data_IF_431539877774
#
_entry.id   IF_431539877774
#
_cell.length_a   1.000
_cell.length_b   1.000
_cell.length_c   1.000
_cell.angle_alpha   90.00
_cell.angle_beta   90.00
_cell.angle_gamma   90.00
#
_symmetry.space_group_name_H-M   'P 1'
#
loop_
_entity.id
_entity.type
_entity.pdbx_description
1 polymer ?
#
# COMPACT_ATOMS: atom_id res chain seq x y z
N UNK A 1 -41.52 36.17 18.63
CA UNK A 1 -42.21 36.38 17.77
C UNK A 1 -42.08 34.99 17.05
N UNK A 2 -42.40 33.73 17.47
CA UNK A 2 -42.24 32.18 17.10
C UNK A 2 -43.20 31.10 17.22
N UNK A 3 -44.63 31.77 17.53
CA UNK A 3 -45.62 31.10 17.17
C UNK A 3 -45.92 30.33 15.64
N UNK A 4 -45.37 29.94 15.03
CA UNK A 4 -44.92 29.51 13.38
C UNK A 4 -44.83 28.12 13.33
N UNK A 5 -43.97 27.93 14.27
CA UNK A 5 -43.14 26.47 14.16
C UNK A 5 -44.30 24.87 13.55
N UNK A 6 -45.21 25.26 15.23
CA UNK A 6 -45.48 23.69 15.16
C UNK A 6 -46.99 23.12 14.50
N UNK A 7 -47.55 24.16 13.69
CA UNK A 7 -48.51 24.47 12.67
C UNK A 7 -48.16 23.19 11.42
N UNK A 8 -46.56 22.87 11.01
CA UNK A 8 -46.00 22.47 10.22
C UNK A 8 -45.94 21.26 9.89
N UNK A 9 -46.08 20.28 11.43
CA UNK A 9 -46.05 18.99 11.69
C UNK A 9 -47.15 18.30 11.85
N UNK A 10 -48.28 19.20 12.45
CA UNK A 10 -49.48 18.34 12.30
C UNK A 10 -50.29 18.60 11.32
N UNK A 11 -49.92 19.46 10.51
CA UNK A 11 -50.48 19.56 8.39
C UNK A 11 -49.53 18.41 7.82
N UNK A 12 -48.46 17.82 8.66
CA UNK A 12 -47.53 16.85 7.53
C UNK A 12 -47.95 15.40 8.04
N UNK A 13 -48.71 15.19 9.15
CA UNK A 13 -48.68 14.01 9.53
C UNK A 13 -50.17 13.38 8.70
N UNK A 14 -51.00 14.13 8.08
CA UNK A 14 -52.39 13.99 7.85
C UNK A 14 -52.68 13.96 6.17
N UNK A 15 -50.99 14.34 5.65
CA UNK A 15 -51.17 13.99 4.13
C UNK A 15 -49.82 13.35 3.73
N UNK A 16 -49.97 12.13 3.18
CA UNK A 16 -49.01 11.32 2.27
C UNK A 16 -48.20 11.97 1.70
N UNK A 17 -46.82 11.99 2.11
CA UNK A 17 -45.79 13.04 1.37
C UNK A 17 -44.98 12.28 0.10
N UNK A 18 -45.24 12.82 -1.33
CA UNK A 18 -43.89 11.94 -2.42
C UNK A 18 -42.85 12.00 -1.34
N UNK A 19 -41.71 10.74 -1.67
CA UNK A 19 -40.09 10.22 -1.08
C UNK A 19 -39.15 11.47 -1.80
N UNK A 20 -39.72 11.98 -2.74
CA UNK A 20 -38.76 13.15 -3.65
C UNK A 20 -38.48 14.68 -2.33
N UNK A 21 -39.88 14.62 -1.85
CA UNK A 21 -39.92 15.89 -1.15
C UNK A 21 -39.09 15.68 0.48
N UNK A 22 -39.24 14.50 0.78
CA UNK A 22 -38.03 13.90 2.04
C UNK A 22 -36.85 13.90 1.93
N UNK A 23 -36.30 13.94 0.90
CA UNK A 23 -34.92 13.62 0.98
C UNK A 23 -34.40 15.68 0.91
N UNK A 24 -35.28 16.65 -0.21
CA UNK A 24 -34.93 18.08 0.07
C UNK A 24 -34.51 18.40 1.81
N UNK A 25 -36.03 18.00 2.05
CA UNK A 25 -36.42 18.54 3.21
C UNK A 25 -34.97 18.19 4.61
N UNK A 26 -34.26 17.26 4.55
CA UNK A 26 -33.40 16.22 5.27
C UNK A 26 -32.17 17.39 4.85
N UNK A 27 -31.76 17.48 3.41
CA UNK A 27 -30.54 17.60 3.06
C UNK A 27 -30.51 19.81 3.80
N UNK A 28 -31.86 20.39 3.86
CA UNK A 28 -32.04 21.76 4.06
C UNK A 28 -31.12 21.77 5.69
N UNK A 29 -31.83 20.76 6.39
CA UNK A 29 -31.37 20.70 8.00
C UNK A 29 -30.13 20.69 8.01
N UNK A 30 -29.51 19.65 7.32
CA UNK A 30 -28.67 19.15 7.71
C UNK A 30 -26.95 20.44 7.10
N UNK A 31 -27.23 21.44 6.13
CA UNK A 31 -26.13 22.40 6.06
C UNK A 31 -26.27 23.57 6.61
N UNK A 32 -27.48 23.79 7.73
CA UNK A 32 -27.82 24.98 8.59
C UNK A 32 -27.20 24.29 9.82
N UNK A 33 -26.68 23.10 10.03
CA UNK A 33 -25.93 22.66 11.51
C UNK A 33 -24.56 22.71 11.57
N UNK A 34 -24.20 22.27 9.95
CA UNK A 34 -22.47 22.70 10.08
C UNK A 34 -22.00 24.00 9.82
N UNK A 35 -22.26 24.51 9.62
CA UNK A 35 -22.32 26.32 9.72
C UNK A 35 -22.07 27.08 11.12
N UNK A 36 -22.25 26.12 12.17
CA UNK A 36 -21.90 26.84 13.38
C UNK A 36 -20.23 26.56 14.01
N UNK A 37 -19.97 25.25 13.57
CA UNK A 37 -18.58 24.58 14.73
C UNK A 37 -17.53 24.97 14.19
N UNK A 38 -16.79 26.01 13.45
CA UNK A 38 -15.52 26.64 12.88
C UNK A 38 -15.14 27.82 13.45
N UNK A 39 -15.75 28.64 14.30
CA UNK A 39 -15.01 29.28 15.20
C UNK A 39 -14.60 29.08 16.84
N UNK A 40 -13.67 29.72 16.83
CA UNK A 40 -12.95 28.88 18.59
C UNK A 40 -11.98 28.17 18.93
N UNK A 41 -10.80 28.12 18.22
CA UNK A 41 -9.28 28.03 18.69
C UNK A 41 -8.87 28.85 19.31
N UNK A 42 -8.69 29.08 21.13
CA UNK A 42 -7.89 29.98 21.90
C UNK A 42 -7.72 28.50 22.90
N UNK A 43 -6.46 28.04 22.72
CA UNK A 43 -6.17 27.36 23.94
C UNK A 43 -5.01 28.28 24.97
N UNK A 44 -4.30 27.86 26.43
CA UNK A 44 -4.18 27.09 26.65
C UNK A 44 -3.91 26.29 28.09
N UNK A 45 -3.84 25.10 27.80
CA UNK A 45 -3.43 24.23 28.91
C UNK A 45 -3.30 24.54 30.77
N UNK A 46 -2.87 23.28 31.29
CA UNK A 46 -2.17 23.23 32.61
C UNK A 46 -3.91 22.97 33.92
N UNK A 47 -3.40 21.64 34.44
CA UNK A 47 -3.45 20.77 35.50
C UNK A 47 -4.55 19.78 35.68
N UNK A 48 -4.31 18.35 36.25
CA UNK A 48 -4.87 17.55 36.45
C UNK A 48 -6.36 17.20 37.26
N UNK A 49 -6.24 16.31 36.84
CA UNK A 49 -7.76 15.48 37.25
C UNK A 49 -8.24 14.98 38.80
N UNK A 50 -9.15 14.80 39.02
CA UNK A 50 -10.26 14.01 40.56
C UNK A 50 -10.54 15.08 41.11
N UNK A 51 -11.98 14.56 41.39
CA UNK A 51 -12.54 14.06 41.44
C UNK A 51 -14.09 14.19 42.09
N UNK A 52 -15.08 13.42 41.55
CA UNK A 52 -16.66 13.34 42.29
C UNK A 52 -17.50 14.82 42.38
N UNK A 53 -18.63 14.70 41.88
CA UNK A 53 -19.48 13.88 42.97
C UNK A 53 -21.32 14.56 42.10
N UNK A 54 -21.49 13.22 41.76
CA UNK A 54 -23.13 13.48 41.82
C UNK A 54 -24.14 14.58 40.93
N UNK A 55 -25.11 13.78 40.32
CA UNK A 55 -26.26 13.99 39.77
C UNK A 55 -27.11 15.38 40.50
N UNK A 56 -27.80 16.04 39.35
CA UNK A 56 -29.38 16.54 39.47
C UNK A 56 -29.18 17.65 38.60
N UNK A 57 -30.96 16.83 38.05
CA UNK A 57 -31.45 17.56 36.98
C UNK A 57 -31.93 19.06 37.18
N UNK A 58 -31.82 20.43 35.76
CA UNK A 58 -32.94 20.76 35.49
C UNK A 58 -32.70 21.71 34.58
N UNK A 59 -33.94 21.15 33.67
CA UNK A 59 -34.49 22.66 32.95
C UNK A 59 -35.34 23.62 33.67
N UNK A 60 -34.89 24.87 33.70
CA UNK A 60 -35.72 25.75 33.28
C UNK A 60 -35.27 27.31 32.60
N UNK A 61 -35.95 28.05 31.65
CA UNK A 61 -37.24 28.26 32.05
C UNK A 61 -38.05 29.03 30.14
N UNK A 62 -38.71 28.73 29.81
CA UNK A 62 -39.54 30.17 29.37
C UNK A 62 -41.18 29.83 29.71
N UNK A 63 -41.64 30.62 30.15
CA UNK A 63 -42.70 31.12 30.67
C UNK A 63 -43.52 31.61 29.01
N UNK A 64 -45.53 31.11 29.28
CA UNK A 64 -46.26 32.09 28.73
C UNK A 64 -47.48 31.61 29.62
N UNK A 65 -47.80 32.72 29.69
CA UNK A 65 -48.97 32.98 30.16
C UNK A 65 -50.36 32.19 29.78
N UNK A 66 -51.65 32.00 29.62
CA UNK A 66 -52.58 32.68 30.30
C UNK A 66 -54.02 32.63 30.67
N UNK A 67 -54.54 32.42 31.96
CA UNK A 67 -55.92 32.29 31.87
C UNK A 67 -57.40 31.17 31.08
N UNK A 68 -57.55 31.00 32.07
CA UNK A 68 -59.18 31.08 33.22
C UNK A 68 -60.12 30.14 33.29
N UNK A 69 -60.52 29.86 34.21
CA UNK A 69 -61.79 29.17 34.45
C UNK A 69 -61.64 27.95 34.96
N UNK A 70 -62.64 28.72 35.79
CA UNK A 70 -63.87 27.26 37.18
C UNK A 70 -64.40 25.79 36.25
N UNK A 71 -64.51 25.22 37.58
CA UNK A 71 -65.52 24.92 37.89
C UNK A 71 -65.54 23.34 38.98
N UNK A 72 -66.07 23.13 39.93
CA UNK A 72 -66.26 22.07 41.06
C UNK A 72 -66.65 20.77 41.17
N UNK A 73 -66.11 19.88 41.51
CA UNK A 73 -67.09 19.15 42.09
C UNK A 73 -67.85 17.60 41.54
N UNK A 74 -67.20 16.65 41.61
CA UNK A 74 -67.90 15.40 41.79
C UNK A 74 -67.27 14.26 41.65
N UNK A 75 -66.54 13.36 42.22
CA UNK A 75 -67.44 12.09 43.11
C UNK A 75 -66.61 10.51 42.51
N UNK A 76 -66.83 9.95 43.52
CA UNK A 76 -65.47 8.68 43.07
C UNK A 76 -66.44 7.31 42.30
N UNK A 77 -65.44 6.63 42.12
CA UNK A 77 -65.73 5.07 42.07
C UNK A 77 -66.30 4.27 40.76
N UNK A 78 -65.33 3.75 39.81
CA UNK A 78 -65.59 2.65 39.21
C UNK A 78 -64.19 1.77 38.72
N UNK A 79 -63.64 0.87 39.46
CA UNK A 79 -62.70 0.41 39.15
C UNK A 79 -62.89 -0.85 38.26
N UNK A 80 -61.98 -1.41 37.35
CA UNK A 80 -61.17 -2.38 37.16
C UNK A 80 -61.04 -3.55 36.04
N UNK A 81 -62.22 -2.52 34.65
CA UNK A 81 -61.26 -2.98 33.43
C UNK A 81 -60.70 -2.35 32.52
N UNK A 82 -59.93 -1.13 33.10
CA UNK A 82 -58.98 -0.07 32.43
C UNK A 82 -57.44 -0.57 32.51
N UNK A 83 -57.07 -0.76 33.97
CA UNK A 83 -56.07 -1.12 34.58
C UNK A 83 -55.28 -2.49 34.10
N UNK A 84 -56.17 -3.52 33.64
CA UNK A 84 -55.75 -4.54 33.53
C UNK A 84 -55.20 -4.75 31.32
N UNK A 85 -55.70 -3.73 30.74
CA UNK A 85 -55.92 -3.39 29.39
C UNK A 85 -54.46 -2.92 29.00
N UNK A 86 -54.35 -2.02 30.01
CA UNK A 86 -53.03 -1.04 30.14
C UNK A 86 -51.66 -1.80 30.70
N UNK A 87 -51.68 -2.56 31.57
CA UNK A 87 -50.64 -3.50 31.44
C UNK A 87 -50.37 -4.41 30.52
N UNK A 88 -51.23 -4.65 30.29
CA UNK A 88 -51.42 -5.70 28.75
C UNK A 88 -50.29 -4.86 27.40
N UNK A 89 -50.93 -3.67 27.48
CA UNK A 89 -50.57 -2.90 26.50
C UNK A 89 -48.97 -2.63 26.58
N UNK A 90 -48.56 -2.18 27.66
CA UNK A 90 -47.26 -2.01 28.00
C UNK A 90 -46.18 -3.07 27.74
N UNK A 91 -46.88 -4.09 28.09
CA UNK A 91 -45.65 -5.92 27.81
C UNK A 91 -45.94 -5.87 26.51
N UNK A 92 -46.69 -5.79 25.73
CA UNK A 92 -46.63 -5.81 24.30
C UNK A 92 -45.46 -4.80 23.90
N UNK A 93 -45.76 -3.33 24.35
CA UNK A 93 -44.58 -2.14 23.65
C UNK A 93 -43.22 -2.32 24.11
N UNK A 94 -43.19 -3.28 25.10
CA UNK A 94 -42.16 -3.85 25.55
C UNK A 94 -40.92 -4.83 24.99
N UNK A 95 -42.38 -5.61 24.28
CA UNK A 95 -41.59 -7.35 23.57
C UNK A 95 -41.34 -6.57 22.22
N UNK A 96 -42.29 -5.66 21.54
CA UNK A 96 -41.92 -5.16 20.17
C UNK A 96 -40.70 -4.58 20.75
N UNK A 97 -40.23 -3.13 21.48
CA UNK A 97 -38.92 -2.60 21.67
C UNK A 97 -37.95 -3.63 21.86
N UNK A 98 -38.17 -4.78 22.31
CA UNK A 98 -36.98 -5.83 22.91
C UNK A 98 -36.91 -6.57 21.48
N UNK A 99 -37.86 -6.76 20.77
CA UNK A 99 -37.07 -7.58 18.80
C UNK A 99 -36.98 -6.77 18.29
N UNK A 100 -37.30 -5.23 18.32
CA UNK A 100 -36.42 -4.29 16.87
C UNK A 100 -35.19 -3.91 17.87
N UNK A 101 -34.63 -4.41 18.84
CA UNK A 101 -33.64 -3.74 19.43
C UNK A 101 -32.89 -5.02 19.11
N UNK A 102 -33.15 -6.30 19.07
CA UNK A 102 -32.49 -7.69 18.65
C UNK A 102 -32.36 -7.56 17.39
N UNK A 103 -33.36 -6.82 16.57
CA UNK A 103 -32.94 -7.01 14.88
C UNK A 103 -31.65 -6.63 15.01
N UNK A 104 -32.15 -5.10 15.30
CA UNK A 104 -30.97 -3.71 15.19
C UNK A 104 -29.86 -4.56 15.08
N UNK A 105 -29.37 -5.51 16.40
CA UNK A 105 -28.06 -5.55 16.85
C UNK A 105 -28.03 -7.07 16.07
N UNK A 106 -28.90 -7.43 15.22
CA UNK A 106 -28.37 -8.80 14.62
C UNK A 106 -27.96 -8.26 13.04
N UNK A 107 -28.36 -6.69 12.54
CA UNK A 107 -28.24 -6.61 11.60
C UNK A 107 -26.49 -5.79 11.47
N UNK A 108 -26.57 -4.95 12.69
CA UNK A 108 -25.37 -4.64 13.35
C UNK A 108 -24.25 -5.74 12.95
N UNK A 109 -24.09 -6.71 13.59
CA UNK A 109 -23.57 -7.54 13.70
C UNK A 109 -23.11 -8.12 12.36
N UNK A 110 -24.29 -8.45 11.38
CA UNK A 110 -23.90 -8.88 10.52
C UNK A 110 -23.40 -7.79 9.24
N UNK A 111 -23.23 -6.62 9.58
CA UNK A 111 -22.65 -5.67 8.66
C UNK A 111 -21.33 -5.66 9.12
N UNK A 112 -20.93 -5.82 10.84
CA UNK A 112 -19.80 -5.63 11.07
C UNK A 112 -18.79 -7.02 10.67
N UNK A 113 -19.26 -8.20 10.57
CA UNK A 113 -18.92 -9.56 10.03
C UNK A 113 -18.35 -9.51 8.11
N UNK A 114 -19.48 -8.73 7.55
CA UNK A 114 -19.24 -8.55 6.07
C UNK A 114 -17.75 -7.28 6.06
N UNK A 115 -17.81 -6.33 6.67
CA UNK A 115 -17.09 -5.59 6.80
C UNK A 115 -15.79 -6.04 7.09
N UNK A 116 -15.32 -7.07 8.04
CA UNK A 116 -14.15 -7.90 8.73
C UNK A 116 -13.99 -8.65 7.40
N UNK A 117 -14.44 -9.26 6.72
CA UNK A 117 -14.31 -9.69 6.08
C UNK A 117 -13.90 -9.40 4.12
N UNK A 118 -14.56 -8.21 4.20
CA UNK A 118 -13.69 -7.03 3.32
C UNK A 118 -12.51 -6.92 3.68
N UNK A 119 -12.56 -6.05 5.08
CA UNK A 119 -10.95 -5.62 5.58
C UNK A 119 -9.94 -7.22 5.23
N UNK A 120 -10.46 -7.90 5.71
CA UNK A 120 -9.19 -9.02 5.59
C UNK A 120 -8.77 -9.48 4.14
N UNK A 121 -9.48 -9.54 3.29
CA UNK A 121 -9.17 -10.23 1.78
C UNK A 121 -8.38 -8.29 1.17
N UNK A 122 -8.78 -7.48 1.65
CA UNK A 122 -7.79 -6.44 1.07
C UNK A 122 -6.19 -6.42 1.64
N UNK A 123 -6.36 -7.04 2.82
CA UNK A 123 -5.03 -7.14 3.82
C UNK A 123 -4.40 -8.42 2.91
N UNK A 124 -4.66 -9.40 2.61
CA UNK A 124 -4.30 -10.60 1.82
C UNK A 124 -4.09 -10.29 0.58
N UNK A 125 -4.78 -9.31 -0.15
CA UNK A 125 -4.39 -8.95 -1.49
C UNK A 125 -3.11 -8.21 -1.30
N UNK A 126 -2.88 -7.24 -0.28
CA UNK A 126 -1.61 -6.10 0.01
C UNK A 126 -0.78 -7.32 0.80
N UNK A 127 -0.61 -8.18 1.64
CA UNK A 127 0.67 -8.45 1.84
C UNK A 127 0.93 -9.74 0.31
N UNK A 128 -0.24 -10.16 -0.42
CA UNK A 128 0.61 -10.80 -1.76
C UNK A 128 1.46 -9.78 -2.40
N UNK A 129 0.80 -8.80 -2.54
CA UNK A 129 1.54 -7.55 -3.14
C UNK A 129 3.12 -7.76 -2.75
N UNK A 130 3.23 -7.30 -1.83
CA UNK A 130 4.34 -7.29 -0.68
C UNK A 130 5.17 -7.80 -0.86
N UNK A 131 4.99 -9.24 -1.13
CA UNK A 131 5.52 -11.08 -1.24
C UNK A 131 6.22 -10.64 -2.57
N UNK A 132 5.15 -10.79 -3.93
CA UNK A 132 5.64 -10.28 -5.37
C UNK A 132 6.97 -9.69 -5.13
N UNK A 133 6.99 -8.84 -5.15
CA UNK A 133 7.59 -7.50 -4.87
C UNK A 133 9.07 -7.13 -3.94
N UNK A 134 8.87 -8.41 -2.64
CA UNK A 134 9.76 -8.34 -2.01
C UNK A 134 10.71 -9.58 -2.91
N UNK A 135 9.72 -10.74 -3.16
CA UNK A 135 10.40 -11.84 -4.25
C UNK A 135 11.11 -11.66 -5.59
N UNK A 136 10.61 -10.55 -6.22
CA UNK A 136 11.95 -9.51 -7.54
C UNK A 136 12.62 -8.63 -7.11
N UNK A 137 12.54 -8.66 -5.34
CA UNK A 137 13.99 -7.38 -4.93
C UNK A 137 15.01 -8.39 -4.97
N UNK A 138 14.17 -9.49 -4.22
CA UNK A 138 15.61 -11.04 -3.70
C UNK A 138 16.24 -11.60 -4.84
N UNK A 139 15.27 -11.16 -5.76
CA UNK A 139 15.62 -12.22 -7.10
C UNK A 139 15.44 -11.25 -8.83
N UNK A 140 16.18 -10.34 -8.26
CA UNK A 140 16.12 -9.40 -9.47
C UNK A 140 16.21 -9.68 -11.24
N UNK A 141 14.93 -10.93 -11.53
CA UNK A 141 15.41 -11.37 -12.64
C UNK A 141 13.91 -10.77 -13.51
N UNK A 142 13.90 -10.62 -14.84
CA UNK A 142 13.07 -10.07 -15.82
C UNK A 142 11.76 -10.98 -15.67
N UNK A 143 11.81 -11.68 -15.56
CA UNK A 143 10.74 -12.83 -15.91
C UNK A 143 9.56 -12.79 -14.23
N UNK A 144 10.31 -12.43 -13.14
CA UNK A 144 9.23 -11.94 -12.20
C UNK A 144 9.07 -10.90 -12.65
N UNK A 145 8.97 -9.58 -12.85
CA UNK A 145 8.41 -8.25 -12.90
C UNK A 145 7.16 -8.58 -13.29
N UNK A 146 6.87 -9.14 -14.08
CA UNK A 146 5.30 -9.46 -14.45
C UNK A 146 4.02 -9.82 -13.53
N UNK A 147 4.63 -11.12 -12.82
CA UNK A 147 3.79 -11.76 -11.26
C UNK A 147 3.59 -10.35 -10.03
N UNK A 148 4.76 -9.55 -10.08
CA UNK A 148 4.59 -8.51 -9.18
C UNK A 148 3.80 -7.27 -9.73
N UNK A 149 4.04 -6.62 -10.71
CA UNK A 149 3.30 -6.07 -11.49
C UNK A 149 1.74 -6.34 -11.36
N UNK A 150 1.39 -7.88 -11.70
CA UNK A 150 -0.29 -8.55 -11.50
C UNK A 150 -0.46 -8.31 -10.08
N UNK A 151 0.13 -8.60 -9.05
CA UNK A 151 0.23 -8.42 -7.61
C UNK A 151 -0.54 -7.11 -7.14
N UNK A 152 0.31 -5.88 -7.38
CA UNK A 152 0.21 -4.64 -7.67
C UNK A 152 -1.36 -4.38 -8.03
N UNK A 153 -1.28 -4.63 -8.87
CA UNK A 153 -2.56 -4.11 -9.18
C UNK A 153 -3.30 -4.38 -8.84
N UNK A 154 -3.94 -5.39 -8.43
CA UNK A 154 -5.06 -5.59 -7.61
C UNK A 154 -5.16 -5.11 -6.10
N UNK A 155 -4.29 -4.34 -5.69
CA UNK A 155 -4.18 -3.64 -4.27
C UNK A 155 -5.01 -2.49 -4.41
N UNK A 156 -6.05 -2.01 -3.73
CA UNK A 156 -7.09 -1.00 -3.87
C UNK A 156 -6.26 -0.02 -3.37
N UNK A 157 -5.49 0.35 -1.95
CA UNK A 157 -5.13 1.45 -1.63
C UNK A 157 -4.43 2.25 -2.59
N UNK A 158 -3.56 3.50 -2.77
CA UNK A 158 -3.36 3.62 -4.02
C UNK A 158 -2.42 4.14 -3.29
N UNK A 159 -1.69 4.72 -2.06
CA UNK A 159 -0.36 5.23 -1.44
C UNK A 159 0.69 3.86 -2.10
N UNK A 160 -0.10 2.55 -0.94
CA UNK A 160 0.79 1.37 -0.78
C UNK A 160 0.90 1.10 -2.83
N UNK A 161 0.10 1.13 -3.43
CA UNK A 161 0.22 0.41 -5.11
C UNK A 161 1.20 1.34 -5.65
N UNK A 162 1.26 2.59 -5.10
CA UNK A 162 2.26 3.77 -5.54
C UNK A 162 3.38 3.29 -5.25
N UNK A 163 4.05 3.31 -3.68
CA UNK A 163 5.20 2.57 -3.58
C UNK A 163 5.47 1.53 -3.99
N UNK A 164 4.34 0.26 -3.90
CA UNK A 164 5.25 -1.26 -4.74
C UNK A 164 5.42 -0.98 -6.23
N UNK A 165 4.86 0.05 -6.90
CA UNK A 165 4.75 0.01 -8.32
C UNK A 165 6.60 1.08 -8.62
N UNK A 166 6.81 1.70 -7.26
CA UNK A 166 8.04 2.17 -7.40
C UNK A 166 9.29 1.67 -7.07
N UNK A 167 9.01 0.47 -6.61
CA UNK A 167 9.97 -0.55 -5.77
C UNK A 167 10.28 -1.36 -7.02
N UNK A 168 9.55 -1.51 -7.89
CA UNK A 168 9.21 -2.45 -8.92
C UNK A 168 10.29 -1.46 -10.16
N UNK A 169 9.85 -0.60 -10.29
CA UNK A 169 10.54 0.66 -11.45
C UNK A 169 11.98 0.71 -10.91
N UNK A 170 12.22 0.69 -9.96
CA UNK A 170 13.67 0.67 -9.33
C UNK A 170 14.45 -0.64 -9.91
N UNK A 171 14.14 -1.85 -9.39
CA UNK A 171 14.19 -3.21 -9.64
C UNK A 171 14.10 -3.29 -11.19
N UNK A 172 13.39 -3.00 -12.27
CA UNK A 172 13.64 -2.62 -13.53
C UNK A 172 14.65 -2.24 -13.99
N UNK A 173 14.74 -0.80 -13.57
CA UNK A 173 16.28 -0.35 -13.74
C UNK A 173 17.57 -0.38 -13.90
N UNK A 174 17.34 -1.51 -12.11
CA UNK A 174 18.68 -2.20 -11.87
C UNK A 174 18.87 -3.77 -12.65
N UNK A 175 17.86 -4.12 -13.33
CA UNK A 175 18.21 -5.52 -14.15
C UNK A 175 18.46 -4.48 -15.27
N UNK A 176 18.46 -3.58 -16.13
CA UNK A 176 18.52 -2.69 -17.50
C UNK A 176 20.13 -2.54 -17.25
N UNK A 177 20.35 -2.01 -16.21
CA UNK A 177 21.82 -1.70 -15.79
C UNK A 177 22.76 -2.54 -15.63
N UNK A 178 21.98 -3.99 -15.36
CA UNK A 178 23.56 -5.03 -14.57
C UNK A 178 23.28 -5.29 -15.92
N UNK A 179 22.49 -5.80 -17.00
CA UNK A 179 22.15 -6.36 -18.22
C UNK A 179 23.49 -5.26 -19.08
N UNK A 180 23.00 -4.12 -19.31
CA UNK A 180 24.14 -3.37 -19.91
C UNK A 180 25.63 -3.72 -19.13
N UNK A 181 26.20 -3.28 -17.99
CA UNK A 181 27.44 -3.44 -17.21
C UNK A 181 27.57 -5.20 -17.53
N UNK A 182 26.85 -5.91 -17.86
CA UNK A 182 27.55 -7.11 -18.09
C UNK A 182 27.80 -7.31 -19.91
N UNK A 183 27.53 -6.36 -20.75
CA UNK A 183 27.34 -6.03 -22.13
C UNK A 183 28.76 -5.50 -22.32
N UNK A 184 28.69 -4.75 -21.77
CA UNK A 184 30.04 -3.74 -21.66
C UNK A 184 31.24 -4.54 -21.12
N UNK A 185 31.36 -5.28 -20.29
CA UNK A 185 32.38 -6.21 -19.83
C UNK A 185 32.55 -7.25 -20.37
N UNK A 186 31.66 -7.74 -21.27
CA UNK A 186 31.77 -8.99 -22.61
C UNK A 186 32.49 -8.28 -23.51
N UNK A 187 32.21 -6.95 -23.89
CA UNK A 187 32.78 -6.39 -24.82
C UNK A 187 34.38 -6.19 -24.76
N UNK A 188 34.61 -5.67 -23.56
CA UNK A 188 36.27 -5.33 -23.01
C UNK A 188 36.88 -6.88 -23.01
N UNK A 189 36.17 -7.73 -22.62
CA UNK A 189 37.07 -9.07 -22.77
C UNK A 189 37.09 -9.21 -23.95
N UNK A 190 36.19 -9.48 -25.46
CA UNK A 190 36.36 -9.89 -26.22
C UNK A 190 37.35 -8.41 -26.73
N UNK A 191 37.89 -7.38 -26.76
CA UNK A 191 38.36 -6.54 -27.27
C UNK A 191 40.25 -7.03 -26.78
N UNK A 192 40.16 -7.00 -25.29
CA UNK A 192 41.46 -7.62 -24.82
C UNK A 192 41.76 -8.82 -25.72
N UNK A 193 41.36 -9.87 -25.90
CA UNK A 193 41.27 -10.95 -26.35
C UNK A 193 41.80 -11.09 -27.90
N UNK A 194 41.01 -9.82 -28.47
CA UNK A 194 41.43 -9.95 -29.81
C UNK A 194 42.95 -8.73 -29.65
N UNK A 195 42.43 -8.03 -28.97
CA UNK A 195 44.10 -7.33 -28.59
C UNK A 195 45.60 -8.40 -28.20
N UNK A 196 45.35 -9.58 -27.65
CA UNK A 196 46.42 -9.99 -27.68
C UNK A 196 46.12 -10.73 -28.39
N UNK A 197 45.72 -11.68 -28.98
CA UNK A 197 45.45 -12.77 -30.60
C UNK A 197 45.95 -11.18 -31.51
N UNK A 198 45.92 -10.19 -31.44
CA UNK A 198 46.90 -9.46 -32.55
C UNK A 198 48.38 -9.40 -32.26
N UNK A 199 48.61 -8.97 -30.80
CA UNK A 199 49.68 -9.26 -30.18
C UNK A 199 50.45 -10.66 -31.18
N UNK A 200 50.05 -11.75 -30.13
CA UNK A 200 50.75 -12.97 -31.12
C UNK A 200 50.86 -13.16 -32.20
N UNK A 201 50.18 -12.50 -33.04
CA UNK A 201 50.56 -12.47 -35.00
C UNK A 201 51.26 -11.47 -34.90
N UNK A 202 51.87 -10.31 -34.70
CA UNK A 202 52.31 -9.52 -34.91
C UNK A 202 54.01 -9.47 -34.20
N UNK A 203 53.93 -9.78 -32.74
CA UNK A 203 55.22 -10.22 -32.35
C UNK A 203 56.20 -11.38 -32.03
N UNK A 204 57.30 -10.57 -33.09
CA UNK A 204 58.44 -11.29 -33.11
C UNK A 204 59.04 -11.99 -32.07
N UNK A 205 59.22 -13.34 -32.40
CA UNK A 205 59.63 -14.47 -31.59
C UNK A 205 61.25 -15.16 -32.37
N UNK A 206 62.16 -15.40 -31.53
CA UNK A 206 63.45 -16.13 -32.33
C UNK A 206 63.48 -17.23 -31.32
N UNK A 207 64.14 -18.36 -32.52
CA UNK A 207 64.03 -20.03 -32.05
C UNK A 207 65.50 -20.39 -32.57
N UNK A 208 66.57 -20.90 -31.89
CA UNK A 208 67.61 -21.85 -32.01
C UNK A 208 67.84 -22.62 -32.89
N UNK A 209 68.62 -23.05 -33.41
CA UNK A 209 68.72 -24.52 -34.20
C UNK A 209 68.40 -24.12 -35.81
N UNK A 210 68.11 -23.43 -36.47
CA UNK A 210 67.63 -23.38 -37.86
C UNK A 210 66.33 -23.21 -37.45
N UNK A 211 65.45 -22.94 -36.01
CA UNK A 211 63.80 -23.08 -36.24
C UNK A 211 63.39 -23.88 -35.35
N UNK A 212 64.77 -25.20 -35.37
CA UNK A 212 64.08 -26.80 -34.94
C UNK A 212 64.42 -26.68 -33.56
N UNK A 213 64.38 -25.53 -32.84
CA UNK A 213 64.25 -26.04 -30.69
C UNK A 213 62.59 -26.05 -30.85
N UNK A 214 62.42 -26.27 -29.73
CA UNK A 214 61.14 -26.69 -28.96
C UNK A 214 60.75 -25.43 -28.14
N UNK A 215 61.75 -24.68 -27.95
CA UNK A 215 61.29 -23.37 -27.12
C UNK A 215 61.47 -21.67 -27.91
N UNK A 216 60.82 -20.91 -28.14
CA UNK A 216 61.00 -19.57 -28.48
C UNK A 216 61.55 -18.80 -26.95
N UNK A 217 62.50 -17.65 -27.82
CA UNK A 217 62.58 -15.96 -26.80
C UNK A 217 62.22 -14.88 -27.73
N UNK A 218 61.47 -13.66 -26.91
CA UNK A 218 60.92 -12.95 -27.25
C UNK A 218 62.66 -12.15 -27.57
N UNK A 219 63.62 -11.98 -27.01
CA UNK A 219 64.89 -11.25 -27.44
C UNK A 219 65.93 -12.17 -27.37
N UNK A 220 67.07 -12.00 -28.49
CA UNK A 220 68.39 -12.92 -28.50
C UNK A 220 68.94 -12.86 -27.25
N UNK A 221 68.79 -11.76 -26.75
CA UNK A 221 69.25 -11.90 -24.97
C UNK A 221 68.99 -12.53 -24.17
N UNK A 222 67.72 -13.10 -24.23
CA UNK A 222 67.83 -14.23 -22.87
C UNK A 222 68.14 -15.34 -23.62
N UNK A 223 68.60 -15.65 -24.58
CA UNK A 223 69.06 -16.92 -25.37
C UNK A 223 70.27 -17.32 -24.10
N UNK A 224 70.42 -18.76 -24.26
CA UNK A 224 71.68 -19.53 -23.67
C UNK A 224 72.66 -18.82 -24.08
N UNK A 225 73.85 -18.57 -23.07
CA UNK A 225 75.49 -17.98 -23.88
C UNK A 225 75.47 -19.00 -24.94
N UNK A 226 75.58 -20.60 -24.78
CA UNK A 226 75.78 -20.86 -25.55
C UNK A 226 74.99 -21.09 -27.26
N UNK A 227 74.24 -20.40 -27.18
CA UNK A 227 73.37 -20.07 -28.40
C UNK A 227 74.23 -20.39 -29.51
N UNK A 228 74.04 -20.70 -30.75
CA UNK A 228 74.87 -20.12 -32.09
C UNK A 228 73.45 -19.48 -32.84
N UNK A 229 74.37 -17.95 -32.28
CA UNK A 229 73.21 -16.53 -33.26
C UNK A 229 72.99 -16.62 -34.53
N UNK A 230 74.35 -17.23 -35.10
CA UNK A 230 74.19 -17.56 -36.78
C UNK A 230 72.92 -18.09 -37.22
N UNK A 231 72.49 -19.37 -36.35
CA UNK A 231 71.49 -20.33 -36.74
C UNK A 231 70.17 -20.04 -35.84
N UNK A 232 70.12 -18.95 -35.37
CA UNK A 232 68.64 -18.11 -35.24
C UNK A 232 68.21 -17.60 -36.07
N UNK A 233 66.36 -18.08 -35.94
CA UNK A 233 65.39 -17.53 -37.00
C UNK A 233 64.60 -16.58 -36.34
N UNK A 234 63.86 -15.84 -37.27
CA UNK A 234 63.10 -14.75 -36.27
C UNK A 234 61.60 -15.69 -36.69
N UNK A 235 60.69 -15.61 -36.67
CA UNK A 235 59.15 -15.71 -36.30
C UNK A 235 57.83 -15.34 -36.09
N UNK A 236 57.05 -15.38 -36.13
CA UNK A 236 55.26 -14.68 -35.09
C UNK A 236 55.48 -15.24 -34.21
N UNK A 237 55.20 -15.01 -33.13
CA UNK A 237 54.96 -16.20 -31.69
C UNK A 237 53.63 -17.09 -32.25
N UNK A 238 52.58 -16.51 -33.05
CA UNK A 238 51.56 -17.65 -33.65
C UNK A 238 52.56 -18.51 -34.28
N UNK A 239 53.01 -18.53 -34.87
CA UNK A 239 53.64 -19.66 -35.72
C UNK A 239 54.52 -20.55 -35.14
N UNK A 240 55.09 -19.91 -34.23
CA UNK A 240 56.07 -20.42 -33.05
C UNK A 240 55.08 -21.66 -32.35
N UNK A 241 54.20 -21.12 -31.81
CA UNK A 241 52.79 -21.67 -30.75
C UNK A 241 52.31 -22.99 -31.94
N UNK A 242 52.07 -22.78 -32.90
CA UNK A 242 51.39 -23.25 -34.40
C UNK A 242 52.33 -24.35 -34.84
N UNK A 243 53.63 -24.35 -34.32
CA UNK A 243 54.95 -25.21 -34.93
C UNK A 243 55.27 -25.99 -33.30
N UNK A 244 53.87 -25.91 -32.44
CA UNK A 244 54.63 -26.48 -31.13
C UNK A 244 55.07 -26.01 -30.08
N UNK A 245 56.07 -24.88 -30.54
CA UNK A 245 57.04 -24.28 -29.43
C UNK A 245 56.24 -23.66 -28.04
N UNK A 246 57.33 -24.12 -27.09
CA UNK A 246 56.82 -23.06 -26.36
C UNK A 246 57.70 -21.96 -25.30
N UNK A 247 57.03 -20.85 -25.30
CA UNK A 247 57.54 -19.81 -24.57
C UNK A 247 58.57 -19.97 -23.29
N UNK A 248 59.73 -19.87 -23.19
CA UNK A 248 60.92 -20.11 -22.00
C UNK A 248 60.38 -19.07 -20.81
N UNK A 249 60.42 -18.88 -19.94
CA UNK A 249 59.99 -18.18 -18.31
C UNK A 249 61.49 -17.90 -18.14
N UNK A 250 62.40 -18.34 -18.69
CA UNK A 250 63.89 -17.54 -18.19
C UNK A 250 63.92 -16.31 -19.12
N UNK A 251 63.40 -15.22 -18.79
CA UNK A 251 63.37 -13.70 -19.39
C UNK A 251 64.65 -13.13 -18.27
#
# INVERSE_FOLDING_TARGET
MFLGGCFGIWRFSKRKPNIRKRNIAIAVTIVGILGTYAVGKLTPDVIKEQTEQSQVTKFTSNSSSTSSSSSQTSSSTASSSKKEKEKQEKERKEKELKEAQKQKQEEEKKAREEQARKEAETKKIVEEANQAVQQLENNQVADNISPAQVAVERVADPTTKSNLTDRIGRVQNAINQRAEEARLAEEARQETARLAAEQQQTRTVYVARNGTADVYWYSMENMPSNTRFDRVVSMTEADAIASGKRHTSKE
#
